data_IF_141886537852
#
_entry.id   IF_141886537852
#
_cell.length_a   1.000
_cell.length_b   1.000
_cell.length_c   1.000
_cell.angle_alpha   90.00
_cell.angle_beta   90.00
_cell.angle_gamma   90.00
#
_symmetry.space_group_name_H-M   'P 1'
#
loop_
_entity.id
_entity.type
_entity.pdbx_description
1 polymer ?
#
# COMPACT_ATOMS: atom_id res chain seq x y z
N UNK A 1 -33.42 44.10 0.89
CA UNK A 1 -33.15 44.17 2.51
C UNK A 1 -31.49 43.83 1.30
N UNK A 2 -30.38 44.98 1.30
CA UNK A 2 -29.65 44.41 1.16
C UNK A 2 -28.61 43.72 1.98
N UNK A 3 -28.20 42.48 2.32
CA UNK A 3 -27.17 42.24 2.79
C UNK A 3 -25.40 43.04 2.96
N UNK A 4 -25.75 43.93 3.86
CA UNK A 4 -24.48 44.38 4.31
C UNK A 4 -23.42 43.46 4.67
N UNK A 5 -22.59 43.20 3.62
CA UNK A 5 -21.35 42.07 3.56
C UNK A 5 -20.32 43.01 4.22
N UNK A 6 -20.03 42.69 5.27
CA UNK A 6 -18.78 43.52 6.35
C UNK A 6 -17.76 42.76 5.46
N UNK A 7 -16.51 43.43 4.50
CA UNK A 7 -15.79 42.87 3.83
C UNK A 7 -14.77 42.89 5.18
N UNK A 8 -13.81 42.04 5.59
CA UNK A 8 -12.85 41.44 7.11
C UNK A 8 -12.06 43.00 6.95
N UNK A 9 -11.79 43.63 5.56
CA UNK A 9 -10.69 44.90 5.06
C UNK A 9 -11.02 46.16 4.56
N UNK A 10 -12.41 45.91 4.53
CA UNK A 10 -13.01 47.84 4.14
C UNK A 10 -12.83 48.94 4.97
N UNK A 11 -11.45 49.77 4.26
CA UNK A 11 -10.86 50.42 5.38
C UNK A 11 -9.59 50.34 5.69
N UNK A 12 -9.23 49.69 5.64
CA UNK A 12 -7.59 49.11 6.04
C UNK A 12 -6.38 49.67 5.37
N UNK A 13 -5.62 50.09 5.75
CA UNK A 13 -4.51 50.97 5.16
C UNK A 13 -3.28 49.99 4.73
N UNK A 14 -3.97 48.61 4.55
CA UNK A 14 -2.82 47.95 4.14
C UNK A 14 -3.08 47.71 2.87
N UNK A 15 -1.67 47.73 1.98
CA UNK A 15 -1.71 47.37 0.98
C UNK A 15 -2.17 45.87 0.05
N UNK A 16 -2.93 45.38 -0.86
CA UNK A 16 -3.63 44.43 -1.40
C UNK A 16 -2.91 43.10 -1.18
N UNK A 17 -1.82 43.24 -1.85
CA UNK A 17 -0.10 42.23 -1.52
C UNK A 17 -0.54 41.62 -0.11
N UNK A 18 -0.47 42.52 0.81
CA UNK A 18 -0.40 42.15 2.52
C UNK A 18 -1.55 41.76 2.94
N UNK A 19 -2.80 41.94 2.36
CA UNK A 19 -4.05 41.26 2.74
C UNK A 19 -4.23 40.32 1.77
N UNK A 20 -3.47 39.50 0.84
CA UNK A 20 -3.25 38.71 0.18
C UNK A 20 -2.60 37.71 1.28
N UNK A 21 -1.77 37.79 1.44
CA UNK A 21 -0.58 36.81 2.50
C UNK A 21 -1.49 36.87 3.90
N UNK A 22 -2.26 37.34 4.21
CA UNK A 22 -2.98 37.23 5.40
C UNK A 22 -3.71 36.43 5.04
N UNK A 23 -4.78 36.72 3.73
CA UNK A 23 -5.77 35.64 3.65
C UNK A 23 -4.93 33.86 3.23
N UNK A 24 -4.11 34.16 2.40
CA UNK A 24 -3.21 32.69 2.16
C UNK A 24 -2.91 32.24 3.82
N UNK A 25 -1.86 33.00 3.95
CA UNK A 25 -1.73 32.75 6.15
C UNK A 25 -3.27 32.01 6.76
N UNK A 26 -4.14 32.55 6.49
CA UNK A 26 -5.43 32.22 7.22
C UNK A 26 -6.07 31.10 6.69
N UNK A 27 -6.28 30.83 5.33
CA UNK A 27 -6.93 29.55 4.52
C UNK A 27 -5.98 28.46 5.38
N UNK A 28 -4.75 28.74 4.16
CA UNK A 28 -3.77 27.29 4.83
C UNK A 28 -3.68 27.20 6.47
N UNK A 29 -3.87 27.75 7.77
CA UNK A 29 -3.96 27.49 8.79
C UNK A 29 -5.30 26.82 8.90
N UNK A 30 -5.97 27.31 8.61
CA UNK A 30 -7.55 27.06 8.74
C UNK A 30 -7.69 25.31 8.01
N UNK A 31 -6.88 25.06 7.09
CA UNK A 31 -7.53 24.16 6.04
C UNK A 31 -6.23 23.05 7.30
N UNK A 32 -4.66 23.49 7.14
CA UNK A 32 -4.34 22.50 8.09
C UNK A 32 -4.82 22.08 9.62
N UNK A 33 -5.73 23.29 9.87
CA UNK A 33 -5.73 22.41 11.56
C UNK A 33 -6.92 21.79 11.48
N UNK A 34 -7.65 21.70 10.36
CA UNK A 34 -9.14 21.09 10.04
C UNK A 34 -8.44 19.25 9.27
N UNK A 35 -7.71 19.59 8.61
CA UNK A 35 -7.03 18.57 8.50
C UNK A 35 -6.17 17.37 9.62
N UNK A 36 -5.44 18.00 10.45
CA UNK A 36 -5.34 17.90 11.64
C UNK A 36 -5.86 17.56 12.77
N UNK A 37 -7.00 17.98 12.65
CA UNK A 37 -8.14 17.90 13.52
C UNK A 37 -8.81 16.63 13.07
N UNK A 38 -9.22 16.34 12.17
CA UNK A 38 -9.83 15.01 11.21
C UNK A 38 -9.27 13.75 11.48
N UNK A 39 -7.72 14.09 11.14
CA UNK A 39 -6.90 13.07 11.31
C UNK A 39 -7.11 12.90 12.98
N UNK A 40 -6.74 13.76 13.87
CA UNK A 40 -6.84 12.93 15.46
C UNK A 40 -8.00 12.26 15.52
N UNK A 41 -9.06 13.02 15.23
CA UNK A 41 -10.68 12.35 15.57
C UNK A 41 -10.89 11.03 14.78
N UNK A 42 -10.59 10.75 13.42
CA UNK A 42 -10.82 9.36 13.29
C UNK A 42 -9.85 8.37 13.77
N UNK A 43 -8.54 8.88 14.13
CA UNK A 43 -7.36 8.00 14.93
C UNK A 43 -7.59 7.69 16.73
N UNK A 44 -8.65 8.66 17.09
CA UNK A 44 -9.32 8.56 18.22
C UNK A 44 -10.40 7.58 18.31
N UNK A 45 -11.08 7.59 17.39
CA UNK A 45 -12.25 6.89 17.39
C UNK A 45 -12.30 5.59 16.73
N UNK A 46 -10.74 5.73 16.01
CA UNK A 46 -10.59 4.11 15.42
C UNK A 46 -9.69 3.01 16.68
N UNK A 47 -9.20 3.56 17.41
CA UNK A 47 -8.92 2.62 18.79
C UNK A 47 -9.99 2.30 19.47
N UNK A 48 -10.83 2.88 19.88
CA UNK A 48 -11.85 2.86 20.62
C UNK A 48 -12.70 1.47 20.58
N UNK A 49 -13.72 2.11 19.67
CA UNK A 49 -15.15 0.81 19.23
C UNK A 49 -14.89 0.17 17.98
N UNK A 50 -14.53 0.76 16.79
CA UNK A 50 -14.12 0.32 15.68
C UNK A 50 -13.22 -0.71 15.69
N UNK A 51 -11.88 -1.07 16.35
CA UNK A 51 -10.72 -1.84 16.77
C UNK A 51 -11.80 -2.96 17.23
N UNK A 52 -12.57 -3.13 17.92
CA UNK A 52 -13.33 -3.79 18.51
C UNK A 52 -14.29 -4.59 17.63
N UNK A 53 -14.96 -3.67 16.85
CA UNK A 53 -15.85 -4.17 16.10
C UNK A 53 -15.09 -5.31 15.00
N UNK A 54 -14.21 -4.52 14.34
CA UNK A 54 -13.46 -4.93 13.40
C UNK A 54 -12.64 -6.78 13.82
N UNK A 55 -12.29 -6.26 14.92
CA UNK A 55 -12.07 -7.62 15.72
C UNK A 55 -12.70 -8.80 15.27
N UNK A 56 -14.03 -8.21 16.18
CA UNK A 56 -15.09 -9.20 16.46
C UNK A 56 -15.85 -9.86 14.92
N UNK A 57 -15.53 -9.14 13.60
CA UNK A 57 -16.07 -9.67 12.92
C UNK A 57 -14.51 -10.34 11.69
N UNK A 58 -13.29 -10.08 12.46
CA UNK A 58 -12.42 -10.78 11.50
C UNK A 58 -12.05 -11.96 12.37
N UNK A 59 -12.62 -12.31 13.63
CA UNK A 59 -12.43 -13.41 14.17
C UNK A 59 -13.81 -14.65 14.05
N UNK A 60 -14.44 -13.63 13.82
CA UNK A 60 -15.69 -14.55 13.09
C UNK A 60 -15.71 -15.33 11.87
N UNK A 61 -15.34 -16.92 12.71
CA UNK A 61 -15.10 -18.17 11.61
C UNK A 61 -16.40 -18.63 11.69
N UNK A 62 -16.22 -18.54 10.25
CA UNK A 62 -17.78 -19.09 9.90
C UNK A 62 -17.65 -20.70 10.20
N UNK A 63 -18.58 -21.57 10.21
CA UNK A 63 -18.15 -23.01 10.11
C UNK A 63 -18.57 -23.58 8.65
N UNK A 64 -17.57 -24.73 8.43
CA UNK A 64 -17.55 -25.44 7.66
C UNK A 64 -18.79 -25.43 7.12
N UNK A 65 -19.34 -25.50 5.84
CA UNK A 65 -18.82 -25.11 4.68
C UNK A 65 -18.15 -23.77 3.94
N UNK A 66 -18.50 -22.43 4.97
CA UNK A 66 -19.02 -21.18 4.41
C UNK A 66 -17.49 -20.68 5.15
N UNK A 67 -16.16 -21.22 5.09
CA UNK A 67 -14.93 -20.38 5.36
C UNK A 67 -14.18 -19.49 4.36
N UNK A 68 -15.17 -19.92 2.92
CA UNK A 68 -14.72 -19.12 1.80
C UNK A 68 -15.37 -17.30 1.80
N UNK A 69 -16.31 -17.29 2.94
CA UNK A 69 -17.13 -16.38 2.47
C UNK A 69 -16.70 -15.22 3.65
N UNK A 70 -15.66 -16.00 4.85
CA UNK A 70 -15.10 -14.56 5.85
C UNK A 70 -14.58 -13.59 4.93
N UNK A 71 -13.17 -13.68 3.95
CA UNK A 71 -12.64 -13.08 3.28
C UNK A 71 -13.82 -12.07 2.59
N UNK A 72 -14.94 -12.45 1.75
CA UNK A 72 -15.96 -11.92 1.13
C UNK A 72 -16.26 -11.02 2.33
N UNK A 73 -16.88 -11.00 3.55
CA UNK A 73 -17.09 -10.71 3.73
C UNK A 73 -16.31 -9.39 5.20
N UNK A 74 -14.92 -9.69 5.08
CA UNK A 74 -13.71 -8.89 5.22
C UNK A 74 -13.80 -7.96 4.47
N UNK A 75 -14.01 -8.01 2.97
CA UNK A 75 -13.82 -7.01 2.12
C UNK A 75 -14.80 -6.17 2.33
N UNK A 76 -16.56 -6.86 2.37
CA UNK A 76 -17.33 -5.69 2.70
C UNK A 76 -17.23 -4.76 3.75
N UNK A 77 -16.76 -5.54 5.02
CA UNK A 77 -16.88 -4.53 6.00
C UNK A 77 -15.54 -3.50 5.66
N UNK A 78 -14.21 -3.82 5.18
CA UNK A 78 -13.46 -2.66 4.92
C UNK A 78 -14.17 -1.81 3.86
N UNK A 79 -15.00 -2.09 3.09
CA UNK A 79 -15.98 -1.01 2.28
C UNK A 79 -16.49 0.06 3.20
N UNK A 80 -17.38 -0.80 3.53
CA UNK A 80 -18.68 -0.17 4.51
C UNK A 80 -17.42 1.04 5.37
N UNK A 81 -16.67 0.24 6.05
CA UNK A 81 -16.09 0.96 7.27
C UNK A 81 -15.20 2.24 6.44
N UNK A 82 -14.55 2.15 5.19
CA UNK A 82 -13.87 3.06 4.72
C UNK A 82 -15.07 4.11 4.22
N UNK A 83 -16.14 3.56 3.72
CA UNK A 83 -17.70 4.64 2.99
C UNK A 83 -18.04 5.77 4.35
N UNK A 84 -17.88 4.88 6.03
CA UNK A 84 -18.40 5.94 6.96
C UNK A 84 -17.50 6.47 7.50
N UNK A 85 -15.93 6.03 7.21
CA UNK A 85 -14.84 6.72 7.89
C UNK A 85 -14.33 7.99 6.91
N UNK A 86 -14.81 7.71 5.58
CA UNK A 86 -14.07 8.82 4.22
C UNK A 86 -12.70 8.41 4.02
N UNK A 87 -11.95 8.06 5.10
CA UNK A 87 -10.75 8.04 4.76
C UNK A 87 -9.81 6.66 4.74
N UNK A 88 -9.70 5.81 3.70
CA UNK A 88 -8.79 4.65 3.96
C UNK A 88 -7.51 4.71 4.56
N UNK A 89 -7.08 5.95 4.60
CA UNK A 89 -5.74 5.97 5.06
C UNK A 89 -5.31 5.74 6.44
N UNK A 90 -7.19 6.55 7.14
CA UNK A 90 -7.19 6.47 9.15
C UNK A 90 -7.66 5.07 9.06
N UNK A 91 -8.65 4.28 8.18
CA UNK A 91 -8.89 2.68 8.10
C UNK A 91 -7.40 2.08 8.27
N UNK A 92 -6.35 1.92 7.34
CA UNK A 92 -5.12 1.10 7.45
C UNK A 92 -4.41 1.80 8.67
N UNK A 93 -4.29 2.55 8.94
CA UNK A 93 -3.52 3.23 10.49
C UNK A 93 -4.52 2.27 11.75
N UNK A 94 -5.42 2.13 11.85
CA UNK A 94 -6.24 1.80 12.37
C UNK A 94 -5.61 0.00 12.54
N UNK A 95 -5.63 -1.07 11.49
CA UNK A 95 -5.39 -2.25 11.43
C UNK A 95 -3.86 -2.58 11.30
N UNK A 96 -2.87 -1.55 10.73
CA UNK A 96 -1.16 -1.96 10.93
C UNK A 96 -0.95 -2.44 12.51
N UNK A 97 -1.15 -1.55 13.21
CA UNK A 97 -0.76 -1.37 14.54
C UNK A 97 -1.16 -2.99 14.94
N UNK A 98 -2.41 -3.61 14.62
CA UNK A 98 -3.25 -4.85 15.47
C UNK A 98 -2.65 -5.56 14.80
N UNK A 99 -2.62 -5.47 13.57
CA UNK A 99 -1.41 -6.88 12.65
C UNK A 99 0.11 -6.63 13.33
N UNK A 100 1.08 -5.39 13.95
CA UNK A 100 1.77 -5.14 14.44
C UNK A 100 1.84 -6.12 15.95
N UNK A 101 0.68 -6.23 16.53
CA UNK A 101 0.83 -7.10 18.15
C UNK A 101 0.07 -8.16 17.75
N UNK A 102 0.43 -8.84 16.34
CA UNK A 102 -0.13 -10.33 15.87
C UNK A 102 -1.73 -10.30 16.04
N UNK A 103 -2.83 -9.48 16.65
CA UNK A 103 -4.21 -9.30 17.11
C UNK A 103 -4.76 -9.92 15.63
N UNK A 104 -4.82 -9.86 14.25
CA UNK A 104 -4.99 -9.71 13.22
C UNK A 104 -3.53 -10.32 12.19
N UNK A 105 -4.10 -11.01 11.42
CA UNK A 105 -3.24 -12.06 10.78
C UNK A 105 -3.31 -11.01 9.55
N UNK A 106 -1.84 -10.85 8.59
CA UNK A 106 -1.94 -10.63 7.16
C UNK A 106 -2.66 -11.13 6.34
N UNK A 107 -3.15 -12.55 5.96
CA UNK A 107 -4.11 -12.60 5.52
C UNK A 107 -5.57 -12.48 5.64
N UNK A 108 -5.76 -11.53 6.80
CA UNK A 108 -7.37 -11.23 7.28
C UNK A 108 -7.16 -10.10 7.13
N UNK A 109 -5.77 -8.99 7.29
CA UNK A 109 -6.09 -8.20 6.91
C UNK A 109 -5.90 -7.58 5.07
N UNK A 110 -5.56 -8.61 4.61
CA UNK A 110 -5.14 -8.27 2.94
C UNK A 110 -7.06 -7.64 2.37
N UNK A 111 -7.70 -8.80 2.76
CA UNK A 111 -9.46 -8.30 1.99
C UNK A 111 -9.88 -7.24 2.52
N UNK A 112 -9.06 -6.67 4.08
CA UNK A 112 -9.79 -5.62 4.04
C UNK A 112 -9.75 -4.36 3.59
N UNK A 113 -7.57 -4.37 3.30
CA UNK A 113 -7.52 -3.13 2.67
C UNK A 113 -7.68 -3.30 0.97
N UNK A 114 -8.30 -4.47 0.53
CA UNK A 114 -9.13 -4.66 -0.61
C UNK A 114 -10.69 -4.12 -0.60
N UNK A 115 -11.01 -3.96 0.34
CA UNK A 115 -12.19 -3.53 0.88
C UNK A 115 -12.38 -2.26 0.85
N UNK A 116 -11.15 -1.84 1.72
CA UNK A 116 -11.02 -0.37 1.74
C UNK A 116 -10.69 0.73 0.74
N UNK A 117 -10.24 -0.04 -0.32
CA UNK A 117 -10.22 0.49 -1.89
C UNK A 117 -11.30 0.84 -2.38
N UNK A 118 -12.11 0.03 -2.39
CA UNK A 118 -13.59 -0.15 -2.93
C UNK A 118 -14.14 1.19 -2.72
N UNK A 119 -14.49 1.37 -0.90
CA UNK A 119 -15.15 1.84 0.13
C UNK A 119 -14.55 3.47 -0.65
N UNK A 120 -13.40 3.79 -1.00
CA UNK A 120 -13.22 4.81 -1.27
C UNK A 120 -13.58 5.40 -2.61
N UNK A 121 -14.09 4.14 -3.25
CA UNK A 121 -14.75 5.01 -4.89
C UNK A 121 -15.57 5.34 -4.65
N UNK A 122 -16.77 5.00 -3.81
CA UNK A 122 -17.81 5.59 -3.17
C UNK A 122 -17.88 7.38 -3.04
N UNK A 123 -16.96 7.61 -2.03
CA UNK A 123 -16.60 8.49 -2.14
C UNK A 123 -16.09 9.68 -3.26
N UNK A 124 -15.47 8.75 -4.18
CA UNK A 124 -15.49 9.39 -5.27
C UNK A 124 -16.67 9.26 -6.11
N UNK A 125 -17.47 8.85 -5.91
CA UNK A 125 -18.46 8.85 -6.71
C UNK A 125 -19.67 9.67 -6.29
N UNK A 126 -19.91 9.90 -4.69
CA UNK A 126 -20.28 11.01 -4.42
C UNK A 126 -20.23 12.38 -4.50
N UNK A 127 -19.04 12.35 -4.58
CA UNK A 127 -18.25 13.76 -5.47
C UNK A 127 -18.40 14.01 -6.61
N UNK A 128 -18.02 13.18 -7.19
CA UNK A 128 -18.85 13.24 -8.98
C UNK A 128 -20.22 13.61 -9.37
N UNK A 129 -21.21 12.79 -8.20
CA UNK A 129 -22.85 13.19 -8.22
C UNK A 129 -22.84 14.79 -7.83
N UNK A 130 -21.81 15.26 -6.82
CA UNK A 130 -22.32 16.97 -6.79
C UNK A 130 -22.02 17.46 -7.50
N UNK A 131 -21.39 17.44 -8.52
CA UNK A 131 -20.29 18.49 -9.49
C UNK A 131 -21.55 18.85 -10.05
N UNK A 132 -21.12 20.08 -10.64
CA UNK A 132 -21.33 20.78 -11.42
C UNK A 132 -22.03 20.27 -12.57
N UNK A 133 -23.54 20.48 -13.54
CA UNK A 133 -24.24 19.84 -14.63
C UNK A 133 -23.18 19.81 -15.90
N UNK A 134 -21.97 20.90 -16.02
CA UNK A 134 -21.52 20.94 -17.34
C UNK A 134 -20.26 20.03 -16.60
N UNK A 135 -19.81 19.33 -15.59
CA UNK A 135 -18.65 18.74 -15.10
C UNK A 135 -19.36 17.41 -14.97
N UNK A 136 -20.27 17.06 -14.83
CA UNK A 136 -20.93 15.81 -13.70
C UNK A 136 -20.80 14.32 -14.67
N UNK A 137 -21.32 14.38 -16.40
CA UNK A 137 -20.69 13.96 -17.04
C UNK A 137 -19.14 13.10 -16.92
N UNK A 138 -18.28 13.92 -17.36
CA UNK A 138 -16.95 13.67 -17.13
C UNK A 138 -17.08 13.30 -15.25
N UNK A 139 -17.32 13.62 -14.22
CA UNK A 139 -17.07 13.28 -13.38
C UNK A 139 -17.47 12.21 -12.27
N UNK A 140 -18.70 11.62 -13.54
CA UNK A 140 -19.20 10.65 -13.03
C UNK A 140 -18.40 9.39 -13.90
N UNK A 141 -17.75 9.99 -15.02
CA UNK A 141 -17.32 8.92 -15.79
C UNK A 141 -16.02 8.43 -15.14
N UNK A 142 -15.29 9.53 -14.43
CA UNK A 142 -14.23 9.03 -13.77
C UNK A 142 -14.01 8.36 -12.55
N UNK A 143 -15.08 8.67 -12.04
CA UNK A 143 -15.42 7.77 -10.60
C UNK A 143 -15.78 6.27 -10.80
N UNK A 144 -17.13 6.37 -12.14
CA UNK A 144 -16.85 4.72 -12.67
C UNK A 144 -15.72 3.93 -12.64
N UNK A 145 -14.82 4.45 -13.45
CA UNK A 145 -13.62 4.18 -14.20
C UNK A 145 -12.66 3.70 -12.50
N UNK A 146 -12.83 4.32 -11.53
CA UNK A 146 -12.15 3.99 -10.64
C UNK A 146 -12.59 2.45 -9.93
N UNK A 147 -14.27 2.97 -10.01
CA UNK A 147 -14.86 1.59 -9.44
C UNK A 147 -14.64 0.17 -9.92
N UNK A 148 -15.01 0.78 -11.44
CA UNK A 148 -14.43 -0.91 -12.11
C UNK A 148 -13.15 -1.14 -12.19
N UNK A 149 -12.32 -0.49 -11.98
CA UNK A 149 -10.63 -0.82 -12.09
C UNK A 149 -10.56 -1.42 -10.22
N UNK A 150 -11.08 -0.95 -9.14
CA UNK A 150 -10.84 -1.18 -8.08
C UNK A 150 -11.68 -2.87 -7.97
N UNK A 151 -12.62 -2.87 -8.35
CA UNK A 151 -13.16 -3.91 -8.89
C UNK A 151 -12.55 -5.12 -9.24
N UNK A 152 -12.69 -5.09 -10.64
CA UNK A 152 -11.56 -6.02 -11.56
C UNK A 152 -10.47 -6.10 -10.58
N UNK A 153 -9.36 -5.31 -10.14
CA UNK A 153 -8.33 -6.00 -9.62
C UNK A 153 -8.52 -6.36 -8.23
N UNK A 154 -9.70 -7.08 -7.87
CA UNK A 154 -10.33 -7.51 -6.82
C UNK A 154 -10.36 -9.08 -7.33
N UNK A 155 -11.60 -9.03 -8.62
CA UNK A 155 -11.37 -10.18 -8.91
C UNK A 155 -10.05 -10.83 -9.75
N UNK A 156 -9.37 -10.54 -10.25
CA UNK A 156 -8.09 -10.94 -10.24
C UNK A 156 -6.99 -11.07 -9.47
N UNK A 157 -6.81 -10.28 -8.45
CA UNK A 157 -6.20 -10.64 -7.45
C UNK A 157 -6.48 -11.14 -6.28
N UNK A 158 -7.52 -11.35 -5.95
CA UNK A 158 -8.20 -12.35 -4.96
C UNK A 158 -8.68 -13.15 -5.06
N UNK A 159 -9.94 -13.21 -6.23
CA UNK A 159 -10.67 -14.33 -6.71
C UNK A 159 -9.83 -15.65 -7.04
N UNK A 160 -9.10 -15.52 -7.92
CA UNK A 160 -8.40 -16.30 -8.76
C UNK A 160 -6.72 -16.24 -7.83
N UNK A 161 -6.49 -17.95 -6.93
CA UNK A 161 -5.93 -18.00 -5.93
C UNK A 161 -4.12 -17.84 -6.53
N UNK A 162 -4.01 -18.50 -7.62
CA UNK A 162 -2.96 -18.23 -8.77
C UNK A 162 -2.14 -16.57 -8.49
N UNK A 163 -3.23 -15.79 -8.50
CA UNK A 163 -2.60 -14.09 -8.30
C UNK A 163 -2.78 -13.84 -6.92
N UNK A 164 -2.53 -14.46 -5.96
CA UNK A 164 -2.78 -14.35 -4.59
C UNK A 164 -1.32 -13.53 -4.07
N UNK A 165 0.10 -13.40 -5.22
CA UNK A 165 0.96 -12.79 -5.29
C UNK A 165 1.10 -11.48 -4.18
N UNK A 166 0.57 -10.60 -3.76
CA UNK A 166 0.46 -9.66 -2.69
C UNK A 166 1.11 -9.90 -1.43
N UNK A 167 0.15 -11.41 -0.74
CA UNK A 167 0.70 -11.80 0.39
C UNK A 167 1.84 -12.45 0.78
N UNK A 168 2.63 -12.94 -0.28
CA UNK A 168 3.46 -13.72 0.43
C UNK A 168 4.90 -12.32 -0.28
N UNK A 169 4.69 -12.02 -1.09
CA UNK A 169 5.91 -10.89 -1.22
C UNK A 169 5.50 -9.71 -0.38
N UNK A 170 4.51 -9.42 0.72
CA UNK A 170 4.54 -8.85 1.72
C UNK A 170 5.31 -9.35 2.96
N UNK A 171 5.33 -10.68 3.20
CA UNK A 171 5.61 -11.36 4.32
C UNK A 171 7.28 -11.30 4.08
N UNK A 172 7.47 -11.93 2.57
CA UNK A 172 9.01 -12.10 2.32
C UNK A 172 9.95 -10.57 2.58
N UNK A 173 8.96 -9.78 2.26
CA UNK A 173 9.62 -7.95 2.41
C UNK A 173 9.84 -7.39 3.67
N UNK A 174 8.86 -7.92 4.34
CA UNK A 174 8.72 -7.77 6.03
C UNK A 174 9.92 -8.29 6.52
N UNK A 175 9.62 -9.97 6.45
CA UNK A 175 10.97 -10.36 6.79
C UNK A 175 12.59 -9.93 6.75
N UNK A 176 12.86 -9.52 5.22
CA UNK A 176 14.02 -8.83 5.34
C UNK A 176 13.91 -7.80 6.01
N UNK A 177 13.27 -6.59 6.05
CA UNK A 177 13.14 -5.37 6.51
C UNK A 177 12.98 -5.41 8.07
N UNK A 178 12.92 -6.67 8.43
CA UNK A 178 13.00 -7.41 9.85
C UNK A 178 14.24 -7.43 10.05
N UNK A 179 15.15 -8.25 9.30
CA UNK A 179 16.82 -8.14 9.29
C UNK A 179 17.35 -6.79 9.21
N UNK A 180 17.44 -6.05 8.28
CA UNK A 180 17.88 -5.26 7.58
C UNK A 180 16.68 -3.70 7.62
N UNK A 181 17.28 -3.31 8.62
CA UNK A 181 16.50 -1.91 9.15
C UNK A 181 16.79 -0.76 8.37
N UNK A 182 17.55 -0.51 7.77
CA UNK A 182 17.79 0.48 6.10
C UNK A 182 17.30 0.09 4.88
N UNK A 183 16.89 -1.13 5.06
CA UNK A 183 16.07 -1.59 3.75
C UNK A 183 14.73 -0.68 3.26
N UNK A 184 14.01 -0.61 4.86
CA UNK A 184 12.71 0.38 4.89
C UNK A 184 13.26 1.75 4.02
N UNK A 185 14.43 2.33 4.78
CA UNK A 185 14.63 3.73 4.23
C UNK A 185 15.06 3.44 2.63
N UNK A 186 15.78 2.84 2.17
CA UNK A 186 16.23 2.91 0.89
C UNK A 186 14.78 2.60 0.27
N UNK A 187 13.91 1.30 0.66
CA UNK A 187 12.91 1.20 -0.09
C UNK A 187 11.99 2.59 -0.32
N UNK A 188 11.84 3.13 0.74
CA UNK A 188 11.06 4.41 0.61
C UNK A 188 11.41 5.32 -0.05
N UNK A 189 12.56 5.49 -0.05
CA UNK A 189 13.16 6.91 -0.81
C UNK A 189 13.54 6.11 -2.42
N UNK A 190 13.58 4.63 -2.59
CA UNK A 190 13.07 4.47 -4.02
C UNK A 190 12.16 4.45 -4.83
N UNK A 191 10.46 3.89 -3.41
CA UNK A 191 9.05 3.83 -4.21
C UNK A 191 8.43 5.45 -4.26
N UNK A 192 8.83 6.28 -3.13
CA UNK A 192 7.71 7.53 -3.59
C UNK A 192 9.10 8.67 -4.23
N UNK A 193 10.36 8.39 -4.33
CA UNK A 193 10.96 9.36 -4.67
C UNK A 193 11.73 9.19 -6.21
N UNK A 194 12.67 8.15 -5.84
CA UNK A 194 13.55 7.59 -7.14
C UNK A 194 12.53 7.53 -8.47
N UNK A 195 11.54 6.11 -8.56
CA UNK A 195 10.64 5.84 -8.91
C UNK A 195 9.97 6.77 -10.00
N UNK A 196 9.21 7.93 -9.04
CA UNK A 196 8.08 8.82 -9.94
C UNK A 196 8.84 9.51 -10.68
N UNK A 197 10.44 10.14 -9.83
CA UNK A 197 11.12 11.33 -10.74
C UNK A 197 11.80 10.98 -11.51
N UNK A 198 11.70 8.79 -11.43
CA UNK A 198 12.71 8.72 -13.12
C UNK A 198 11.43 8.52 -14.10
N UNK A 199 10.57 7.95 -13.95
CA UNK A 199 8.98 8.05 -14.87
C UNK A 199 8.57 9.57 -15.05
N UNK A 200 8.39 10.34 -14.36
CA UNK A 200 8.32 11.82 -14.84
C UNK A 200 10.03 12.37 -15.83
N UNK A 201 10.64 12.04 -15.52
CA UNK A 201 11.38 12.63 -16.04
C UNK A 201 11.57 11.49 -17.35
N UNK A 202 11.95 10.62 -17.75
CA UNK A 202 11.49 9.80 -19.02
C UNK A 202 10.26 10.13 -19.42
N UNK A 203 8.86 10.40 -19.12
CA UNK A 203 8.00 10.66 -19.94
C UNK A 203 7.99 12.10 -20.40
N UNK A 204 8.98 13.11 -19.66
CA UNK A 204 9.44 14.73 -20.35
C UNK A 204 10.58 14.14 -21.93
N UNK A 205 11.37 13.17 -21.78
CA UNK A 205 12.03 13.33 -22.24
C UNK A 205 11.65 12.66 -24.08
N UNK A 206 10.49 12.75 -24.27
CA UNK A 206 10.04 11.97 -25.54
C UNK A 206 9.90 10.91 -25.68
N UNK A 207 8.71 10.54 -26.47
CA UNK A 207 8.23 8.55 -26.63
C UNK A 207 9.62 7.96 -27.38
N UNK A 208 10.31 8.60 -27.74
CA UNK A 208 11.43 7.69 -28.34
C UNK A 208 11.94 7.00 -27.10
N UNK A 209 12.64 8.18 -26.57
CA UNK A 209 13.05 7.88 -25.11
C UNK A 209 12.72 7.19 -24.30
N UNK A 210 11.38 7.18 -24.02
CA UNK A 210 10.45 6.41 -23.12
C UNK A 210 10.35 4.82 -23.34
N UNK A 211 10.64 4.29 -24.73
CA UNK A 211 10.54 3.46 -25.44
C UNK A 211 12.17 3.14 -25.61
N UNK A 212 12.54 3.67 -26.04
CA UNK A 212 14.62 2.97 -26.09
C UNK A 212 15.11 2.69 -24.54
N UNK A 213 14.70 3.72 -23.50
CA UNK A 213 14.99 2.83 -22.01
C UNK A 213 14.41 2.37 -21.03
N UNK A 214 13.04 2.61 -21.17
CA UNK A 214 11.94 1.87 -20.65
C UNK A 214 10.96 0.56 -21.54
N UNK A 215 11.00 0.25 -22.21
CA UNK A 215 11.07 -0.61 -23.45
C UNK A 215 11.98 -2.08 -22.26
N UNK A 216 13.63 -1.76 -22.98
CA UNK A 216 14.71 -2.65 -22.57
C UNK A 216 14.56 -3.18 -21.00
N UNK A 217 14.22 -1.85 -19.81
CA UNK A 217 13.96 -2.22 -18.50
C UNK A 217 12.85 -2.80 -18.06
N UNK A 218 12.11 -2.76 -18.55
CA UNK A 218 10.24 -3.65 -18.38
C UNK A 218 10.61 -5.16 -18.82
N UNK A 219 11.37 -5.14 -20.11
CA UNK A 219 11.66 -5.93 -20.78
C UNK A 219 12.76 -7.65 -19.91
N UNK A 220 13.80 -6.84 -19.36
CA UNK A 220 14.75 -6.89 -18.30
C UNK A 220 14.21 -7.51 -16.66
N UNK A 221 13.20 -6.65 -16.55
CA UNK A 221 12.19 -7.12 -15.42
C UNK A 221 11.66 -8.59 -15.64
N UNK A 222 10.55 -8.34 -17.10
CA UNK A 222 10.02 -9.47 -16.81
C UNK A 222 10.53 -10.71 -17.27
N UNK A 223 11.90 -10.45 -17.88
CA UNK A 223 12.78 -11.82 -18.16
C UNK A 223 13.12 -12.24 -16.90
N UNK A 224 13.46 -11.63 -15.92
CA UNK A 224 13.94 -11.89 -14.55
C UNK A 224 12.86 -12.59 -13.75
N UNK A 225 12.13 -12.17 -13.40
CA UNK A 225 9.95 -12.51 -13.06
C UNK A 225 9.99 -13.62 -13.89
N UNK A 226 9.85 -14.11 -15.03
CA UNK A 226 9.71 -15.86 -15.87
C UNK A 226 10.98 -16.38 -15.92
N UNK A 227 12.08 -15.93 -15.38
CA UNK A 227 13.41 -16.92 -14.86
C UNK A 227 12.94 -17.16 -13.31
N UNK A 228 12.16 -16.69 -12.48
CA UNK A 228 11.99 -17.34 -11.41
C UNK A 228 10.94 -17.72 -10.97
N UNK A 229 9.91 -17.69 -11.76
CA UNK A 229 8.72 -18.44 -12.39
C UNK A 229 8.95 -19.97 -12.63
N UNK A 230 10.29 -20.08 -13.65
CA UNK A 230 10.68 -21.03 -14.18
C UNK A 230 11.58 -21.88 -13.10
N UNK A 231 11.90 -21.24 -12.22
CA UNK A 231 12.85 -21.85 -11.64
C UNK A 231 11.84 -22.81 -10.57
N UNK A 232 11.10 -22.08 -10.32
CA UNK A 232 10.01 -22.24 -9.07
C UNK A 232 8.81 -23.60 -9.60
N UNK A 233 8.54 -23.36 -11.03
CA UNK A 233 7.87 -24.54 -11.62
C UNK A 233 8.61 -25.46 -12.81
N UNK A 234 9.63 -25.18 -12.76
CA UNK A 234 9.91 -25.95 -14.27
C UNK A 234 11.60 -26.23 -13.99
N UNK A 235 12.35 -26.55 -13.01
CA UNK A 235 13.78 -26.07 -13.26
C UNK A 235 14.25 -27.10 -14.50
N UNK A 236 13.91 -28.16 -14.55
CA UNK A 236 14.78 -29.20 -15.11
C UNK A 236 14.91 -27.92 -16.83
N UNK A 237 14.03 -27.51 -17.20
CA UNK A 237 13.86 -26.95 -18.78
C UNK A 237 15.10 -25.40 -18.66
N UNK A 238 15.40 -25.29 -17.46
CA UNK A 238 16.84 -24.10 -17.44
C UNK A 238 17.85 -24.61 -17.62
N UNK A 239 19.55 -23.88 -18.19
CA UNK A 239 20.10 -24.16 -18.31
C UNK A 239 20.56 -23.94 -16.60
N UNK A 240 21.98 -25.02 -16.62
CA UNK A 240 22.76 -25.01 -15.01
C UNK A 240 22.63 -23.36 -14.87
N UNK A 241 23.55 -22.71 -15.50
CA UNK A 241 23.47 -21.08 -15.02
C UNK A 241 22.98 -20.42 -14.35
N UNK A 242 21.42 -20.67 -15.00
CA UNK A 242 20.31 -19.89 -14.84
C UNK A 242 19.53 -20.19 -13.71
N UNK A 243 19.76 -21.56 -13.18
CA UNK A 243 19.02 -22.28 -12.10
C UNK A 243 19.14 -21.87 -10.46
N UNK A 244 20.59 -21.70 -10.58
CA UNK A 244 20.51 -20.46 -9.33
C UNK A 244 21.06 -19.36 -9.86
N UNK A 245 20.94 -18.46 -8.87
CA UNK A 245 21.51 -17.02 -9.10
C UNK A 245 23.16 -17.29 -8.75
N UNK A 246 23.76 -17.73 -8.48
CA UNK A 246 24.93 -18.13 -7.87
C UNK A 246 26.25 -17.04 -8.32
N UNK A 247 26.10 -17.31 -9.72
CA UNK A 247 27.39 -17.05 -10.61
C UNK A 247 26.97 -15.38 -10.49
N UNK A 248 26.39 -14.46 -9.73
CA UNK A 248 26.33 -13.08 -9.70
C UNK A 248 27.23 -12.88 -8.35
N UNK A 249 27.81 -11.43 -8.51
CA UNK A 249 28.63 -11.34 -7.15
C UNK A 249 27.51 -11.02 -6.16
N UNK A 250 28.16 -11.04 -5.21
CA UNK A 250 27.64 -11.35 -3.71
C UNK A 250 26.47 -10.54 -3.60
N UNK A 251 27.35 -9.03 -3.75
CA UNK A 251 26.37 -7.68 -3.68
C UNK A 251 24.88 -7.51 -4.51
N UNK A 252 24.90 -8.39 -5.59
CA UNK A 252 23.23 -8.49 -6.47
C UNK A 252 22.65 -9.76 -5.52
N UNK A 253 23.31 -10.73 -4.55
CA UNK A 253 22.37 -12.04 -4.39
C UNK A 253 22.69 -11.86 -2.99
N UNK A 254 22.78 -11.34 -2.79
CA UNK A 254 23.28 -11.12 -0.86
C UNK A 254 23.24 -9.34 0.02
N UNK A 255 22.20 -9.26 0.60
CA UNK A 255 22.04 -7.80 1.63
C UNK A 255 23.18 -7.56 2.55
N UNK A 256 24.12 -8.85 3.06
CA UNK A 256 25.04 -8.93 4.00
C UNK A 256 26.31 -8.02 3.79
N UNK A 257 26.75 -8.13 2.47
CA UNK A 257 27.79 -6.87 2.18
C UNK A 257 27.45 -5.55 2.69
N UNK A 258 26.28 -5.10 1.87
CA UNK A 258 25.61 -3.65 1.93
C UNK A 258 25.37 -3.38 3.35
N UNK A 259 25.05 -4.31 4.25
CA UNK A 259 24.88 -4.42 6.19
C UNK A 259 25.87 -3.75 6.54
N UNK A 260 27.13 -4.81 6.05
CA UNK A 260 28.10 -4.58 7.18
C UNK A 260 28.65 -3.05 6.62
N UNK A 261 28.70 -2.48 5.84
CA UNK A 261 28.97 -1.41 5.27
C UNK A 261 28.07 -0.12 5.51
N UNK A 262 27.04 -0.02 5.81
CA UNK A 262 25.94 0.43 6.00
C UNK A 262 26.31 0.69 7.90
N UNK A 263 26.02 -0.22 8.62
CA UNK A 263 26.32 -0.31 10.21
C UNK A 263 27.69 -0.03 10.46
N UNK A 264 29.17 0.14 9.51
CA UNK A 264 30.36 0.32 9.70
C UNK A 264 30.56 1.89 9.57
N UNK A 265 29.51 2.64 8.56
CA UNK A 265 29.11 3.88 8.44
C UNK A 265 28.33 4.56 9.50
N UNK A 266 27.34 3.58 10.20
CA UNK A 266 26.66 4.18 11.43
C UNK A 266 27.27 3.99 12.82
N UNK A 267 28.12 3.75 12.76
CA UNK A 267 28.98 3.51 13.99
C UNK A 267 29.39 4.48 15.10
N UNK A 268 29.46 5.43 14.40
CA UNK A 268 29.39 7.04 14.99
C UNK A 268 28.38 7.42 16.09
N UNK A 269 27.17 6.57 16.16
CA UNK A 269 26.38 6.57 17.21
C UNK A 269 25.95 5.25 18.53
N UNK A 270 26.18 5.28 19.04
CA UNK A 270 25.89 3.76 20.18
C UNK A 270 24.40 4.35 20.50
N UNK A 271 24.11 2.81 19.82
CA UNK A 271 22.83 1.94 20.26
C UNK A 271 22.23 1.32 19.34
N UNK A 272 21.84 -0.19 20.11
CA UNK A 272 21.19 -0.91 19.10
C UNK A 272 21.48 -1.91 19.24
N UNK A 273 22.55 -2.80 20.04
CA UNK A 273 22.62 -4.31 19.94
C UNK A 273 21.37 -4.93 20.90
N UNK A 274 20.46 -5.47 20.44
CA UNK A 274 20.81 -7.29 19.68
C UNK A 274 19.42 -7.38 18.86
N UNK A 275 19.81 -8.30 17.83
CA UNK A 275 18.75 -9.07 16.82
C UNK A 275 18.10 -10.04 17.88
N UNK A 276 16.35 -10.13 17.75
CA UNK A 276 15.53 -10.87 18.61
C UNK A 276 15.75 -12.60 18.00
N UNK A 277 15.87 -13.27 19.14
CA UNK A 277 17.11 -14.73 19.08
C UNK A 277 15.88 -15.14 17.92
N UNK A 278 16.84 -16.29 17.12
CA UNK A 278 16.27 -16.82 16.35
C UNK A 278 15.17 -18.40 17.01
N UNK A 279 14.02 -18.08 16.30
CA UNK A 279 12.97 -18.55 16.72
C UNK A 279 12.63 -18.90 15.07
N UNK A 280 13.23 -20.24 15.25
CA UNK A 280 13.11 -21.14 13.83
C UNK A 280 11.90 -21.83 14.10
N UNK A 281 10.90 -21.33 13.83
CA UNK A 281 9.60 -22.01 13.16
C UNK A 281 9.61 -22.96 12.62
N UNK A 282 10.11 -24.01 12.90
CA UNK A 282 9.86 -25.44 12.63
C UNK A 282 8.56 -25.51 11.96
N UNK A 283 8.44 -25.35 10.71
CA UNK A 283 7.22 -26.01 9.88
C UNK A 283 7.29 -27.24 9.93
N UNK A 284 6.79 -27.89 10.43
CA UNK A 284 6.35 -29.60 10.39
C UNK A 284 6.31 -29.59 8.44
N UNK A 285 7.62 -30.28 7.56
CA UNK A 285 7.28 -30.89 6.86
C UNK A 285 5.77 -31.95 6.69
N UNK A 286 5.10 -31.04 6.21
CA UNK A 286 3.86 -31.82 5.63
C UNK A 286 3.75 -33.60 4.93
N UNK A 287 3.82 -34.56 5.35
CA UNK A 287 4.11 -35.47 4.64
C UNK A 287 3.10 -35.66 3.26
N UNK A 288 3.82 -35.68 2.37
CA UNK A 288 2.85 -36.13 0.49
C UNK A 288 2.33 -37.46 0.93
N UNK A 289 0.84 -37.27 0.62
CA UNK A 289 0.07 -38.77 0.50
C UNK A 289 1.04 -39.02 -0.66
N UNK A 290 1.74 -40.32 -0.26
CA UNK A 290 1.57 -41.76 -0.97
C UNK A 290 0.23 -42.16 -1.09
N UNK A 291 -0.47 -42.39 -2.66
CA UNK A 291 -1.11 -42.95 -2.79
C UNK A 291 -1.05 -43.50 -4.63
N UNK A 292 -0.10 -44.40 -4.19
CA UNK A 292 -0.69 -45.69 -4.87
C UNK A 292 -1.31 -45.30 -6.72
N UNK A 293 0.03 -45.93 -7.67
CA UNK A 293 0.78 -47.07 -7.58
C UNK A 293 0.33 -48.24 -7.10
N UNK A 294 -0.89 -48.94 -7.16
CA UNK A 294 -1.09 -50.50 -7.42
C UNK A 294 -2.19 -50.56 -8.13
#
# INVERSE_FOLDING_TARGET
MPLLGHHLFVGSSLNDLAIGFILLAGSLLTLCSGLVLIVRLLNSILHGQIAQVIRKVINAEFPFPFGWLSGYLAIVVGAVMTFVVQSSSVFTAAIVPLMGVGVISMERAYPLFLGSNVGTTTTALLAALASPADMLFSAVQVSLIHLFFNMAGILLWYIVPAFRLPIPLAKKFGNVTAHYRWVAAVYLLFSFFLIPLAVFGLSMAGGVVLAAVGGPLLGLLALIILINLMQQHCPTWLPHCLRSWAFLPLWLHSLQPWDRAITSCCKCCPQAQDPPADTTVKEPLSPLPRLLLS
#
